data_IF_112377439339
#
_entry.id   IF_112377439339
#
_cell.length_a   1.000
_cell.length_b   1.000
_cell.length_c   1.000
_cell.angle_alpha   90.00
_cell.angle_beta   90.00
_cell.angle_gamma   90.00
#
_symmetry.space_group_name_H-M   'P 1'
#
loop_
_entity.id
_entity.type
_entity.pdbx_description
1 polymer ?
#
# COMPACT_ATOMS: atom_id res chain seq x y z
N UNK A 1 6.97 15.01 -26.32
CA UNK A 1 6.78 13.82 -27.15
C UNK A 1 5.66 12.97 -26.86
N UNK A 2 5.21 12.01 -27.26
CA UNK A 2 4.08 11.22 -26.82
C UNK A 2 4.82 10.61 -25.33
N UNK A 3 3.58 9.90 -24.65
CA UNK A 3 3.60 8.66 -23.70
C UNK A 3 3.29 7.59 -24.29
N UNK A 4 3.73 6.58 -23.83
CA UNK A 4 3.71 5.09 -24.06
C UNK A 4 3.63 4.62 -23.19
N UNK A 5 2.60 3.60 -22.95
CA UNK A 5 2.62 2.27 -21.94
C UNK A 5 3.79 1.74 -21.75
N UNK A 6 4.61 1.82 -20.72
CA UNK A 6 6.00 0.70 -20.39
C UNK A 6 5.38 -0.67 -19.62
N UNK A 7 4.57 -0.45 -19.00
CA UNK A 7 3.75 -1.64 -17.77
C UNK A 7 2.38 -1.44 -17.37
N UNK A 8 1.91 -2.84 -17.37
CA UNK A 8 0.73 -2.36 -16.60
C UNK A 8 0.87 -3.62 -15.84
N UNK A 9 -0.01 -3.02 -14.01
CA UNK A 9 -0.31 -4.28 -13.26
C UNK A 9 -1.84 -4.49 -13.11
N UNK A 10 -2.24 -4.98 -12.21
CA UNK A 10 -3.30 -5.31 -11.62
C UNK A 10 -3.22 -4.30 -9.83
N UNK A 11 -3.98 -3.45 -10.22
CA UNK A 11 -4.80 -2.59 -9.16
C UNK A 11 -5.82 -2.58 -8.55
N UNK A 12 -6.34 -2.20 -7.24
CA UNK A 12 -7.58 -2.30 -7.01
C UNK A 12 -7.97 -1.05 -6.18
N UNK A 13 -8.79 -0.24 -6.64
CA UNK A 13 -9.02 1.24 -5.66
C UNK A 13 -10.52 0.93 -4.51
N UNK A 14 -10.45 2.05 -4.09
CA UNK A 14 -12.27 2.36 -3.47
C UNK A 14 -13.36 0.98 -4.45
N UNK A 15 -14.36 1.13 -3.51
CA UNK A 15 -15.51 0.48 -4.40
C UNK A 15 -15.88 1.79 -5.21
N UNK A 16 -16.91 2.06 -6.56
CA UNK A 16 -17.16 3.42 -7.47
C UNK A 16 -18.55 4.05 -6.46
N UNK A 17 -19.11 2.93 -5.90
CA UNK A 17 -19.84 3.76 -4.90
C UNK A 17 -19.70 3.25 -3.51
N UNK A 18 -19.99 4.19 -2.58
CA UNK A 18 -19.73 3.84 -1.24
C UNK A 18 -20.35 3.00 -0.49
N UNK A 19 -20.32 1.72 0.06
CA UNK A 19 -20.84 0.72 0.83
C UNK A 19 -20.09 0.37 2.12
N UNK A 20 -20.87 -0.18 3.10
CA UNK A 20 -19.79 -0.82 4.28
C UNK A 20 -18.83 -1.64 3.86
N UNK A 21 -18.14 -2.24 4.26
CA UNK A 21 -17.17 -3.38 4.46
C UNK A 21 -17.22 -4.38 5.09
N UNK A 22 -17.00 -5.45 4.82
CA UNK A 22 -16.71 -6.76 5.69
C UNK A 22 -16.09 -6.22 7.16
N UNK A 23 -15.72 -5.25 7.32
CA UNK A 23 -14.70 -4.93 8.81
C UNK A 23 -15.51 -3.78 9.42
N UNK A 24 -16.84 -3.25 9.12
CA UNK A 24 -17.40 -2.41 9.29
C UNK A 24 -17.49 -1.30 9.29
N UNK A 25 -16.86 -1.01 8.45
CA UNK A 25 -16.12 0.48 8.43
C UNK A 25 -16.61 0.81 6.84
N UNK A 26 -17.06 2.31 6.60
CA UNK A 26 -17.61 2.75 5.28
C UNK A 26 -16.49 2.50 4.05
N UNK A 27 -16.67 1.86 2.92
CA UNK A 27 -15.46 1.73 2.41
C UNK A 27 -16.09 3.40 0.86
N UNK A 28 -15.02 3.90 0.36
CA UNK A 28 -15.19 4.85 -0.60
C UNK A 28 -14.68 5.07 -1.55
N UNK A 29 -14.59 5.55 -3.07
CA UNK A 29 -14.05 5.72 -4.08
C UNK A 29 -12.48 6.46 -3.62
N UNK A 30 -11.51 5.49 -4.61
CA UNK A 30 -10.69 6.29 -5.08
C UNK A 30 -10.34 7.80 -4.83
N UNK A 31 -10.17 8.62 -5.24
CA UNK A 31 -9.95 10.40 -5.34
C UNK A 31 -9.63 10.31 -6.98
N UNK A 32 -10.30 10.77 -7.73
CA UNK A 32 -9.84 11.12 -9.28
C UNK A 32 -9.07 12.36 -9.00
N UNK A 33 -8.19 12.30 -9.68
CA UNK A 33 -7.00 13.57 -9.54
C UNK A 33 -5.60 13.20 -9.96
N UNK A 34 -4.92 14.37 -9.85
CA UNK A 34 -3.40 14.42 -9.97
C UNK A 34 -2.64 14.62 -8.91
N UNK A 35 -1.96 13.43 -9.02
CA UNK A 35 -0.98 13.75 -7.74
C UNK A 35 0.74 13.80 -7.95
N UNK A 36 1.17 14.11 -7.22
CA UNK A 36 2.95 13.91 -7.00
C UNK A 36 3.15 13.09 -5.61
N UNK A 37 4.00 12.08 -6.17
CA UNK A 37 4.43 11.05 -4.76
C UNK A 37 5.33 12.03 -4.32
N UNK A 38 5.22 11.22 -3.15
CA UNK A 38 5.98 11.79 -2.27
C UNK A 38 6.92 10.92 -1.44
N UNK A 39 6.69 9.45 -1.68
CA UNK A 39 8.01 8.99 -1.48
C UNK A 39 7.16 7.40 -1.14
N UNK A 40 7.92 6.66 -0.88
CA UNK A 40 7.83 5.18 -0.66
C UNK A 40 8.69 4.50 0.42
N UNK A 41 7.84 4.32 2.10
CA UNK A 41 7.69 3.81 3.17
C UNK A 41 7.29 3.22 4.01
N UNK A 42 7.93 1.83 4.72
CA UNK A 42 7.35 1.37 5.98
C UNK A 42 5.82 2.10 6.57
N UNK A 43 4.66 1.78 6.73
CA UNK A 43 3.41 2.48 7.10
C UNK A 43 3.54 2.07 8.82
N UNK A 44 3.27 3.06 9.37
CA UNK A 44 2.54 2.75 11.20
C UNK A 44 1.35 3.51 10.80
N UNK A 45 0.42 3.60 11.61
CA UNK A 45 -0.94 4.71 12.28
C UNK A 45 -1.87 3.37 13.65
N UNK A 46 -1.67 4.88 14.39
CA UNK A 46 -2.39 4.72 15.53
C UNK A 46 -3.94 5.25 15.15
N UNK A 47 -4.20 5.27 14.23
CA UNK A 47 -5.60 5.53 13.80
C UNK A 47 -6.90 4.81 13.58
N UNK A 48 -6.27 3.22 13.28
CA UNK A 48 -7.41 2.50 13.39
C UNK A 48 -7.32 1.76 14.87
N UNK A 49 -8.59 1.34 15.50
CA UNK A 49 -8.46 1.28 16.57
C UNK A 49 -8.27 -0.42 17.10
N UNK A 50 -8.15 -1.18 15.60
CA UNK A 50 -7.40 -2.37 16.20
C UNK A 50 -6.25 -3.08 16.31
N UNK A 51 -5.52 -1.53 16.29
CA UNK A 51 -3.91 -1.39 16.07
C UNK A 51 -3.06 -2.41 15.83
N UNK A 52 -3.66 -2.96 14.72
CA UNK A 52 -2.64 -3.99 13.71
C UNK A 52 -1.70 -3.07 12.73
N UNK A 53 -1.93 -1.57 12.29
CA UNK A 53 -1.76 -1.34 11.63
C UNK A 53 -0.66 -0.06 12.64
N UNK A 54 -0.38 -0.09 13.77
CA UNK A 54 0.03 0.07 15.30
C UNK A 54 1.55 -0.01 14.89
N UNK A 55 2.20 -1.17 14.30
CA UNK A 55 3.72 -1.68 14.16
C UNK A 55 4.19 -1.79 12.84
N UNK A 56 5.43 -1.17 11.81
CA UNK A 56 5.81 -1.54 10.91
C UNK A 56 5.80 -3.16 10.30
N UNK A 57 5.71 -3.18 9.46
CA UNK A 57 5.87 -4.64 9.25
C UNK A 57 7.57 -5.16 9.02
N UNK A 58 7.84 -6.54 9.13
CA UNK A 58 9.03 -7.24 9.45
C UNK A 58 9.91 -6.65 10.43
N UNK A 59 8.75 -6.06 11.38
CA UNK A 59 9.39 -5.59 12.54
C UNK A 59 9.68 -6.40 13.55
N UNK A 60 10.85 -6.97 14.43
CA UNK A 60 11.34 -8.73 15.20
C UNK A 60 10.29 -8.46 15.93
N UNK A 61 9.90 -9.74 16.62
CA UNK A 61 9.42 -9.68 17.91
C UNK A 61 10.00 -10.88 18.56
N UNK A 62 9.59 -10.80 19.86
CA UNK A 62 9.97 -11.71 21.11
C UNK A 62 8.84 -12.06 21.98
N UNK A 63 9.59 -13.12 22.56
CA UNK A 63 8.65 -13.05 24.13
C UNK A 63 9.76 -12.61 24.93
N UNK A 64 9.81 -12.36 25.98
CA UNK A 64 10.78 -11.80 27.20
C UNK A 64 10.04 -12.00 28.16
N UNK A 65 10.56 -13.06 29.73
CA UNK A 65 9.82 -12.37 30.82
C UNK A 65 8.10 -12.31 30.55
N UNK A 66 7.56 -13.58 30.20
CA UNK A 66 6.30 -13.48 29.78
C UNK A 66 5.50 -12.54 28.78
N UNK A 67 6.32 -11.23 28.41
CA UNK A 67 6.15 -10.37 27.56
C UNK A 67 6.02 -10.15 26.40
N UNK A 68 5.38 -9.96 25.10
CA UNK A 68 5.27 -9.57 23.76
C UNK A 68 6.48 -8.48 23.58
N UNK A 69 7.74 -8.54 22.85
CA UNK A 69 8.29 -7.25 22.94
C UNK A 69 8.58 -6.64 21.15
N UNK A 70 8.34 -6.00 21.17
CA UNK A 70 8.59 -5.36 19.55
C UNK A 70 10.18 -4.65 19.19
N UNK A 71 10.63 -5.10 18.53
CA UNK A 71 12.12 -4.02 18.09
C UNK A 71 11.79 -3.03 17.42
N UNK A 72 11.98 -1.79 17.49
CA UNK A 72 12.02 -0.96 17.07
C UNK A 72 13.60 -0.51 15.95
N UNK A 73 13.29 -0.73 14.96
CA UNK A 73 14.36 -0.50 13.88
C UNK A 73 15.36 0.43 13.97
N UNK A 74 14.57 1.77 14.33
CA UNK A 74 15.61 3.47 14.24
C UNK A 74 16.19 3.84 15.32
N UNK A 75 15.74 2.77 16.91
CA UNK A 75 16.11 2.79 17.68
C UNK A 75 17.12 1.27 18.36
N UNK A 76 16.61 0.60 17.52
CA UNK A 76 17.61 -0.80 18.15
C UNK A 76 16.87 -1.22 19.59
N UNK A 77 15.53 -0.94 19.89
CA UNK A 77 15.29 -0.97 21.85
C UNK A 77 13.71 -2.06 21.24
N UNK A 78 14.24 -2.87 21.96
CA UNK A 78 12.94 -3.79 22.27
C UNK A 78 12.11 -3.29 23.65
N UNK A 79 10.67 -2.53 22.96
CA UNK A 79 9.43 -2.10 24.16
C UNK A 79 8.40 -3.35 24.28
N UNK A 80 7.59 -3.24 24.84
CA UNK A 80 6.46 -3.69 24.96
C UNK A 80 5.24 -4.00 23.98
N UNK A 81 5.06 -4.67 23.40
CA UNK A 81 4.20 -4.64 22.01
C UNK A 81 2.58 -4.05 22.16
N UNK A 82 2.19 -3.91 23.45
CA UNK A 82 1.49 -3.23 24.22
C UNK A 82 0.98 -2.08 23.94
N UNK A 83 2.70 -0.91 23.67
CA UNK A 83 2.48 -0.08 23.61
C UNK A 83 1.55 0.79 22.19
N UNK A 84 1.96 0.06 21.56
CA UNK A 84 1.74 -0.09 19.46
C UNK A 84 0.43 -0.66 19.42
N UNK A 85 -0.17 -2.23 19.78
CA UNK A 85 -1.00 -3.07 19.10
C UNK A 85 -1.79 -3.77 20.11
N UNK A 86 -2.82 -3.18 21.50
CA UNK A 86 -3.70 -3.98 21.95
C UNK A 86 -3.89 -5.17 22.60
N UNK A 87 -3.29 -5.74 20.72
CA UNK A 87 -3.79 -7.18 20.87
C UNK A 87 -2.92 -8.49 21.84
N UNK A 88 -3.62 -9.21 22.40
CA UNK A 88 -3.63 -10.79 23.14
C UNK A 88 -2.17 -11.38 22.62
N UNK A 89 -1.83 -12.38 23.29
CA UNK A 89 -0.93 -13.16 22.23
C UNK A 89 -1.91 -14.06 21.57
N UNK A 90 -3.30 -15.01 22.09
CA UNK A 90 -4.33 -15.65 21.47
C UNK A 90 -4.55 -14.68 20.31
N UNK A 91 -5.29 -13.65 20.01
CA UNK A 91 -5.43 -12.61 19.01
C UNK A 91 -4.04 -12.82 18.00
N UNK A 92 -2.92 -12.56 17.81
CA UNK A 92 -2.20 -12.64 17.14
C UNK A 92 -1.48 -14.19 16.59
N UNK A 93 -1.87 -14.81 17.30
CA UNK A 93 -1.70 -16.31 17.00
C UNK A 93 -3.07 -16.78 15.94
N UNK A 94 -4.28 -16.38 16.26
CA UNK A 94 -5.33 -16.80 16.16
C UNK A 94 -5.39 -15.94 13.77
N UNK A 95 -4.46 -14.66 14.24
CA UNK A 95 -4.58 -13.83 12.96
C UNK A 95 -3.71 -14.22 12.25
N UNK A 96 -2.67 -15.30 12.64
CA UNK A 96 -1.48 -15.58 12.28
C UNK A 96 -1.99 -16.85 11.45
N UNK A 97 -2.84 -17.74 12.29
CA UNK A 97 -3.48 -19.04 11.77
C UNK A 97 -4.53 -18.72 10.38
N UNK A 98 -4.63 -17.29 10.80
CA UNK A 98 -6.16 -17.01 9.18
C UNK A 98 -5.63 -16.82 8.29
N UNK A 99 -4.47 -16.18 8.13
CA UNK A 99 -3.69 -15.65 7.10
C UNK A 99 -2.46 -16.54 6.36
N UNK A 100 -1.55 -17.47 7.92
CA UNK A 100 -0.32 -18.42 7.77
C UNK A 100 -1.07 -19.85 7.95
N UNK A 101 -2.26 -20.63 8.51
CA UNK A 101 -2.22 -21.45 8.48
C UNK A 101 -1.25 -21.69 9.38
N UNK A 102 -0.45 -20.79 10.18
CA UNK A 102 0.39 -21.18 11.50
C UNK A 102 -0.22 -21.36 12.92
N UNK A 103 -0.74 -21.94 14.06
CA UNK A 103 -1.07 -21.03 15.16
C UNK A 103 0.06 -20.63 15.89
N UNK A 104 0.91 -19.61 15.55
CA UNK A 104 2.40 -19.35 16.19
C UNK A 104 2.41 -17.81 16.49
N UNK A 105 2.87 -17.50 17.45
CA UNK A 105 3.38 -15.81 17.20
C UNK A 105 4.63 -15.77 16.26
N UNK A 106 4.36 -15.00 15.33
CA UNK A 106 5.80 -15.26 14.32
C UNK A 106 7.15 -14.50 14.62
N UNK A 107 8.04 -14.62 13.94
CA UNK A 107 9.55 -13.93 14.10
C UNK A 107 8.98 -12.36 13.95
N UNK A 108 8.58 -11.66 13.26
CA UNK A 108 8.34 -10.70 12.84
C UNK A 108 7.18 -10.14 12.26
N UNK A 109 6.40 -9.05 12.85
CA UNK A 109 5.35 -8.24 12.17
C UNK A 109 4.73 -8.67 10.78
N UNK A 110 3.60 -9.40 10.85
CA UNK A 110 3.00 -9.61 9.42
C UNK A 110 1.02 -9.02 9.53
N UNK A 111 1.07 -8.10 10.41
CA UNK A 111 0.21 -7.94 10.61
C UNK A 111 -0.44 -6.52 10.03
N UNK A 112 0.29 -5.63 9.73
CA UNK A 112 0.02 -4.35 9.51
C UNK A 112 -0.34 -4.38 8.13
N UNK A 113 -2.13 -3.47 7.62
CA UNK A 113 -3.16 -3.42 6.80
C UNK A 113 -2.46 -2.96 5.52
N UNK A 114 -1.40 -2.29 5.63
CA UNK A 114 0.01 -1.60 4.49
C UNK A 114 0.60 -2.15 4.08
N UNK A 115 0.87 -3.59 4.52
CA UNK A 115 1.80 -4.81 3.98
C UNK A 115 3.46 -3.89 4.06
N UNK A 116 4.44 -4.62 3.37
CA UNK A 116 5.81 -3.94 3.59
C UNK A 116 6.45 -2.77 3.37
N UNK A 117 5.19 -2.07 2.45
CA UNK A 117 5.84 -0.79 1.99
C UNK A 117 4.43 -0.23 1.51
N UNK A 118 4.87 0.83 1.70
CA UNK A 118 3.70 1.69 1.02
C UNK A 118 4.47 3.43 -0.01
N UNK A 119 3.81 3.63 -0.57
CA UNK A 119 4.07 4.82 -1.76
C UNK A 119 2.72 5.88 -1.24
N UNK A 120 3.32 6.97 -1.09
CA UNK A 120 2.49 7.96 -0.50
C UNK A 120 2.71 9.12 -1.59
N UNK A 121 1.50 9.93 -1.59
CA UNK A 121 1.26 11.03 -2.66
C UNK A 121 0.78 12.13 -1.91
N UNK A 122 0.77 13.04 -2.76
CA UNK A 122 -0.23 14.39 -2.07
C UNK A 122 -0.47 15.07 -3.54
N UNK A 123 -1.66 16.15 -3.32
CA UNK A 123 -2.33 16.91 -4.43
C UNK A 123 -1.19 18.35 -4.47
N UNK A 124 -0.38 18.83 -5.02
CA UNK A 124 0.37 19.61 -4.94
C UNK A 124 -0.72 21.09 -5.96
N UNK A 125 -0.58 21.61 -4.71
CA UNK A 125 -1.60 23.06 -4.79
C UNK A 125 -1.17 24.44 -5.61
N UNK A 126 0.21 24.21 -5.84
CA UNK A 126 1.47 25.43 -6.21
C UNK A 126 1.92 25.18 -7.70
N UNK A 127 1.87 23.61 -7.84
CA UNK A 127 2.03 22.95 -9.14
C UNK A 127 4.03 23.57 -8.85
N UNK A 128 4.39 23.32 -7.83
CA UNK A 128 6.08 23.13 -7.76
C UNK A 128 6.24 21.66 -7.57
N UNK A 129 5.89 21.13 -7.79
CA UNK A 129 5.50 18.92 -7.22
C UNK A 129 6.62 19.28 -6.01
N UNK A 130 6.70 19.73 -5.22
CA UNK A 130 7.18 19.49 -3.54
C UNK A 130 6.21 19.65 -2.78
N UNK A 131 6.17 18.85 -1.88
CA UNK A 131 4.91 18.70 -0.63
C UNK A 131 5.59 19.90 0.12
N UNK A 132 4.98 21.13 0.19
CA UNK A 132 5.08 22.32 0.85
C UNK A 132 3.80 23.08 1.60
N UNK A 133 3.96 24.44 1.90
CA UNK A 133 3.20 25.38 2.69
C UNK A 133 2.20 24.62 3.33
N UNK A 134 0.60 24.57 2.59
CA UNK A 134 -0.02 24.00 3.26
C UNK A 134 -0.84 22.53 2.72
N UNK A 135 0.08 21.97 1.69
CA UNK A 135 -0.20 20.74 1.46
C UNK A 135 0.17 19.45 2.22
N UNK A 136 -0.36 18.55 2.01
CA UNK A 136 -0.51 17.49 3.30
C UNK A 136 -0.69 15.88 2.05
N UNK A 137 0.08 15.29 2.72
CA UNK A 137 -0.12 13.62 2.26
C UNK A 137 -1.41 13.14 2.40
N UNK A 138 -1.90 12.86 1.17
CA UNK A 138 -3.03 12.17 0.69
C UNK A 138 -3.28 11.16 1.98
N UNK A 139 -4.44 10.90 2.56
CA UNK A 139 -5.08 9.84 3.16
C UNK A 139 -4.99 8.35 2.13
N UNK A 140 -4.75 8.48 1.29
CA UNK A 140 -5.04 7.54 -0.16
C UNK A 140 -3.44 6.93 -0.34
N UNK A 141 -3.41 5.78 -0.31
CA UNK A 141 -1.85 5.52 -0.43
C UNK A 141 -1.97 4.12 -1.17
N UNK A 142 -0.92 3.90 -2.12
CA UNK A 142 -0.18 2.79 -2.74
C UNK A 142 0.10 1.41 -2.29
N UNK A 143 -0.83 0.31 -1.58
CA UNK A 143 0.20 -0.57 -0.46
C UNK A 143 -0.44 -1.73 -1.14
N UNK A 144 0.27 -2.98 -0.71
CA UNK A 144 -0.04 -4.38 -0.64
C UNK A 144 -1.43 -4.41 0.66
N UNK A 145 -2.20 -5.45 1.35
CA UNK A 145 -2.28 -6.15 1.89
C UNK A 145 -2.20 -7.16 3.01
N UNK A 146 -2.38 -7.26 4.47
CA UNK A 146 -1.74 -8.86 5.19
C UNK A 146 -2.03 -10.15 3.98
N UNK A 147 -3.54 -10.30 3.69
CA UNK A 147 -3.41 -11.47 3.12
C UNK A 147 -2.76 -11.75 1.22
N UNK A 148 -2.96 -10.17 0.95
CA UNK A 148 -1.75 -10.40 -0.29
C UNK A 148 -0.55 -11.10 -0.22
N UNK A 149 -0.07 -10.39 1.15
CA UNK A 149 2.03 -11.13 1.50
C UNK A 149 1.87 -12.26 2.33
N UNK A 150 0.50 -12.61 2.50
CA UNK A 150 0.60 -13.77 3.07
C UNK A 150 0.73 -14.94 1.83
N UNK A 151 -0.54 -14.80 0.84
CA UNK A 151 -0.68 -15.29 -0.17
C UNK A 151 0.77 -15.47 -1.24
N UNK A 152 1.54 -14.58 -1.13
CA UNK A 152 2.26 -13.98 -2.00
C UNK A 152 3.84 -15.23 -1.25
N UNK A 153 3.64 -15.10 -0.11
CA UNK A 153 4.89 -15.63 0.80
C UNK A 153 4.66 -17.18 0.68
N UNK A 154 3.13 -17.88 0.25
CA UNK A 154 3.04 -19.27 0.10
C UNK A 154 2.97 -19.85 -1.68
N UNK A 155 3.51 -18.24 -2.71
CA UNK A 155 3.14 -18.86 -3.85
C UNK A 155 1.77 -19.11 -4.42
N UNK A 156 1.09 -18.88 -3.68
CA UNK A 156 -0.06 -18.56 -4.08
C UNK A 156 -0.73 -17.28 -5.06
N UNK A 157 -2.12 -17.56 -5.84
CA UNK A 157 -2.74 -16.81 -6.53
C UNK A 157 -3.16 -15.78 -5.88
N UNK A 158 -2.63 -14.21 -5.79
CA UNK A 158 -3.18 -12.95 -5.62
C UNK A 158 -4.66 -12.89 -5.81
N UNK A 159 -5.54 -12.64 -5.39
CA UNK A 159 -6.94 -11.97 -5.40
C UNK A 159 -6.81 -10.34 -4.96
N UNK A 160 -6.66 -9.28 -5.66
CA UNK A 160 -7.19 -7.82 -5.04
C UNK A 160 -8.20 -7.56 -4.63
N UNK A 161 -8.56 -7.03 -3.40
CA UNK A 161 -9.63 -6.63 -2.86
C UNK A 161 -10.00 -5.27 -2.94
N UNK A 162 -11.27 -4.31 -3.43
CA UNK A 162 -11.50 -3.06 -2.61
C UNK A 162 -11.31 -2.61 -1.20
N UNK A 163 -10.54 -1.32 -1.39
CA UNK A 163 -10.24 -0.70 -0.19
C UNK A 163 -11.02 0.17 0.42
N UNK A 164 -10.63 0.94 1.45
CA UNK A 164 -11.38 2.29 1.77
C UNK A 164 -10.72 3.48 1.48
N UNK A 165 -10.26 3.60 -0.35
CA UNK A 165 -9.74 4.38 -0.96
C UNK A 165 -8.79 4.47 -1.27
N UNK A 166 -7.26 3.48 -0.57
CA UNK A 166 -6.55 3.08 -1.03
C UNK A 166 -6.13 2.35 -2.37
N UNK A 167 -5.07 2.59 -3.20
CA UNK A 167 -4.84 1.88 -4.31
C UNK A 167 -4.13 0.05 -3.83
N UNK A 168 -5.04 -0.75 -3.64
CA UNK A 168 -4.01 -2.24 -3.52
C UNK A 168 -3.33 -2.84 -4.65
N UNK A 169 -1.91 -3.10 -4.41
CA UNK A 169 -1.22 -4.04 -5.60
C UNK A 169 -0.80 -4.87 -5.11
N UNK A 170 -0.24 -6.11 -5.61
CA UNK A 170 0.52 -7.37 -5.46
C UNK A 170 1.37 -6.87 -4.62
N UNK A 171 2.56 -7.73 -3.72
CA UNK A 171 3.42 -7.57 -3.09
C UNK A 171 4.79 -7.38 -3.86
N UNK A 172 4.69 -8.16 -4.74
CA UNK A 172 5.82 -7.93 -6.10
C UNK A 172 5.84 -6.91 -7.04
N UNK A 173 4.56 -6.61 -7.40
CA UNK A 173 4.18 -5.44 -8.26
C UNK A 173 4.80 -3.51 -7.94
N UNK A 174 4.53 -3.84 -6.67
CA UNK A 174 4.99 -2.80 -5.81
C UNK A 174 6.30 -2.20 -5.25
N UNK A 175 7.07 -3.64 -5.56
CA UNK A 175 8.82 -3.86 -4.90
C UNK A 175 9.24 -3.75 -6.65
N UNK A 176 8.60 -4.31 -7.50
CA UNK A 176 9.15 -3.87 -9.05
C UNK A 176 8.67 -2.27 -9.38
N UNK A 177 7.61 -1.98 -9.18
CA UNK A 177 7.42 -0.77 -9.46
C UNK A 177 8.64 0.49 -8.94
N UNK A 178 8.72 0.45 -7.61
CA UNK A 178 9.71 1.32 -6.70
C UNK A 178 11.04 0.72 -7.73
N UNK A 179 11.89 -0.47 -7.60
CA UNK A 179 12.80 -0.83 -8.51
C UNK A 179 13.22 0.09 -9.81
N UNK A 180 12.17 -0.02 -10.73
CA UNK A 180 12.27 0.34 -11.70
C UNK A 180 11.92 2.13 -11.66
N UNK A 181 11.85 2.55 -10.41
CA UNK A 181 11.81 4.28 -10.58
C UNK A 181 10.26 5.05 -10.74
N UNK A 182 9.24 3.56 -10.87
CA UNK A 182 7.93 4.40 -11.33
C UNK A 182 7.10 5.40 -9.83
N UNK A 183 7.71 4.92 -8.82
CA UNK A 183 6.72 5.23 -7.12
C UNK A 183 8.42 6.19 -6.83
N UNK A 184 9.01 6.89 -7.27
CA UNK A 184 9.97 7.90 -6.68
C UNK A 184 9.19 8.85 -6.93
N UNK A 185 9.79 9.80 -5.70
CA UNK A 185 9.38 11.01 -5.70
C UNK A 185 9.63 11.87 -6.42
N UNK A 186 8.38 13.09 -6.46
CA UNK A 186 8.21 14.09 -7.80
C UNK A 186 7.96 13.39 -9.21
N UNK A 187 7.37 11.87 -9.38
CA UNK A 187 6.56 11.26 -10.51
C UNK A 187 5.31 11.87 -9.87
N UNK A 188 4.28 11.75 -10.98
CA UNK A 188 3.11 11.82 -10.95
C UNK A 188 2.22 10.67 -10.75
N UNK A 189 1.23 10.61 -10.08
CA UNK A 189 0.10 9.35 -10.03
C UNK A 189 -1.46 10.34 -10.31
N UNK A 190 -1.49 9.37 -11.45
CA UNK A 190 -3.19 10.53 -11.85
C UNK A 190 -4.31 9.31 -11.80
N UNK A 191 -5.08 9.53 -10.84
CA UNK A 191 -6.06 8.86 -10.68
C UNK A 191 -7.64 8.93 -11.72
N UNK A 192 -7.54 7.82 -12.17
CA UNK A 192 -8.84 8.60 -13.76
C UNK A 192 -10.41 8.33 -13.04
N UNK A 193 -11.36 8.73 -13.30
CA UNK A 193 -12.48 8.86 -13.05
C UNK A 193 -13.37 7.32 -13.19
N UNK A 194 -13.57 6.36 -11.93
CA UNK A 194 -14.75 5.40 -12.15
C UNK A 194 -15.23 5.22 -13.36
N UNK A 195 -15.18 5.73 -14.45
CA UNK A 195 -16.49 6.34 -15.65
C UNK A 195 -15.43 6.01 -16.91
N UNK A 196 -14.13 6.24 -16.30
CA UNK A 196 -12.69 5.84 -17.33
C UNK A 196 -12.44 4.65 -17.71
N UNK A 197 -12.53 3.93 -18.91
CA UNK A 197 -11.37 2.81 -18.50
C UNK A 197 -10.01 2.95 -18.75
N UNK A 198 -9.40 1.60 -19.20
CA UNK A 198 -8.09 1.71 -19.46
C UNK A 198 -8.28 1.39 -20.80
N UNK A 199 -7.24 1.97 -21.57
CA UNK A 199 -6.80 2.21 -22.90
C UNK A 199 -5.95 0.91 -23.36
N UNK A 200 -6.43 0.51 -24.33
CA UNK A 200 -5.82 -0.72 -24.94
C UNK A 200 -4.98 -0.36 -25.90
N UNK A 201 -3.58 -0.36 -25.13
CA UNK A 201 -2.41 0.52 -25.79
C UNK A 201 -1.09 -0.30 -25.48
N UNK A 202 -0.63 -1.13 -27.07
CA UNK A 202 0.48 -1.59 -26.95
C UNK A 202 1.88 -1.10 -25.83
N UNK A 203 2.50 -2.43 -25.09
CA UNK A 203 3.94 -1.76 -24.22
C UNK A 203 4.62 -1.39 -25.12
N UNK A 204 5.70 -0.75 -24.60
CA UNK A 204 6.48 -0.01 -25.26
C UNK A 204 8.14 0.49 -24.99
N UNK A 205 8.96 0.37 -25.05
CA UNK A 205 10.37 1.35 -24.86
C UNK A 205 10.37 2.60 -24.45
N UNK A 206 9.82 3.51 -23.14
CA UNK A 206 10.23 4.62 -23.31
C UNK A 206 11.45 4.97 -21.84
N UNK A 207 11.24 6.32 -21.28
CA UNK A 207 12.34 6.81 -20.94
C UNK A 207 11.45 7.42 -19.99
N UNK A 208 12.26 7.54 -18.52
CA UNK A 208 11.76 8.54 -17.37
C UNK A 208 11.64 10.45 -17.89
N UNK A 209 10.19 11.53 -17.67
CA UNK A 209 10.06 10.77 -15.88
C UNK A 209 8.34 9.74 -16.88
N UNK A 210 8.37 9.32 -14.68
CA UNK A 210 7.52 8.43 -15.61
C UNK A 210 6.09 8.79 -15.08
N UNK A 211 5.14 8.50 -15.47
CA UNK A 211 3.69 8.58 -15.14
C UNK A 211 2.95 7.72 -14.34
N UNK A 212 2.57 7.15 -13.49
CA UNK A 212 1.56 6.55 -12.93
C UNK A 212 -0.11 6.37 -13.33
N UNK A 213 -0.67 5.78 -13.87
CA UNK A 213 -2.36 6.09 -13.89
C UNK A 213 -2.74 4.74 -13.71
N UNK A 214 -3.71 5.28 -12.97
CA UNK A 214 -4.28 4.06 -11.91
C UNK A 214 -5.57 4.64 -12.65
N UNK A 215 -6.51 3.39 -13.24
CA UNK A 215 -7.72 3.59 -13.60
C UNK A 215 -8.81 2.08 -13.37
N UNK A 216 -9.48 2.93 -11.59
CA UNK A 216 -10.25 2.40 -10.92
C UNK A 216 -11.14 1.01 -11.90
N UNK A 217 -11.78 1.71 -12.90
CA UNK A 217 -12.90 0.75 -13.70
C UNK A 217 -12.27 -0.70 -14.20
N UNK A 218 -11.39 -0.17 -14.64
CA UNK A 218 -10.37 -1.35 -15.10
C UNK A 218 -9.61 -2.63 -14.11
N UNK A 219 -9.47 -1.74 -13.02
CA UNK A 219 -8.93 -2.73 -12.02
C UNK A 219 -7.00 -2.88 -12.18
N UNK A 220 -6.52 -1.79 -13.13
CA UNK A 220 -5.37 -1.48 -13.50
C UNK A 220 -4.49 -0.35 -13.70
N UNK A 221 -3.23 -0.53 -12.93
CA UNK A 221 -2.17 0.47 -13.18
C UNK A 221 -0.97 0.59 -14.56
N UNK A 222 -1.34 1.59 -15.03
CA UNK A 222 -0.59 1.98 -16.45
C UNK A 222 0.83 2.76 -15.53
N UNK A 223 1.99 2.32 -16.47
CA UNK A 223 3.04 3.04 -16.49
C UNK A 223 3.11 3.85 -17.45
N UNK A 224 3.54 4.81 -17.68
CA UNK A 224 3.71 5.41 -18.59
C UNK A 224 5.13 6.39 -19.10
N UNK A 225 5.74 6.62 -19.84
CA UNK A 225 7.48 6.88 -20.40
C UNK A 225 7.13 7.45 -21.31
N UNK A 226 7.83 8.83 -21.38
CA UNK A 226 8.37 9.67 -22.53
C UNK A 226 8.79 8.23 -23.80
N UNK A 227 8.60 8.45 -25.21
CA UNK A 227 9.05 7.62 -26.08
C UNK A 227 10.13 7.70 -26.64
N UNK A 228 11.66 6.92 -26.51
CA UNK A 228 12.03 6.98 -27.30
C UNK A 228 12.74 6.81 -28.99
#
# INVERSE_FOLDING_TARGET
MPRVVVKIYDAVGGPAVPDMGGDGFKRGPTTPGDYVIAGSWAHKSHRYADGWSGVEWGSLLREHNGELQVKRKAVNLWEPLKKYCPKTKQEIMQYHFALYQEFKIPATWVFNDFGHITSYFFKDLNNNGRLDGSEKISGQMIHPTPGGEAMASKGLVIFLDESHGCIHVKPKDIDEMIQQSYLVKGNHIIVHPYTEPAPHEPIRIAMQPYEVHFYPRSSKMYIRGEKR
#
